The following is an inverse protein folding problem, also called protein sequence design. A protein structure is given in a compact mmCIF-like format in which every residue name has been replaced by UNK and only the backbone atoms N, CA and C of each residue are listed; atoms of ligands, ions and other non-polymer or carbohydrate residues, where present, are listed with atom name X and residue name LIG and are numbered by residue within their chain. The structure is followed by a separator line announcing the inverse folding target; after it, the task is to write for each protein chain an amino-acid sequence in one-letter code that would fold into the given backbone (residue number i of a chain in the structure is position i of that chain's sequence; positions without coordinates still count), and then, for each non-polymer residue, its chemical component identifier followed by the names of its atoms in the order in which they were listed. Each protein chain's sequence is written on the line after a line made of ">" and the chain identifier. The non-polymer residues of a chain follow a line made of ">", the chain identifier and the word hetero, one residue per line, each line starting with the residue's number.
data_IF_019223200551
#
_entry.id   IF_019223200551
#
_cell.length_a   1.000
_cell.length_b   1.000
_cell.length_c   1.000
_cell.angle_alpha   90.00
_cell.angle_beta   90.00
_cell.angle_gamma   90.00
#
_symmetry.space_group_name_H-M   'P 1'
#
loop_
_entity.id
_entity.type
_entity.pdbx_description
1 polymer ?
#
# COMPACT_ATOMS: atom_id res chain seq x y z
N UNK A 1 -2.79 -11.64 12.79
CA UNK A 1 -3.43 -12.45 12.95
C UNK A 1 -2.65 -12.95 13.86
N UNK A 2 -2.86 -13.54 15.27
CA UNK A 2 -1.86 -14.67 15.89
C UNK A 2 -2.32 -15.70 16.63
N UNK A 3 -1.95 -16.84 16.26
CA UNK A 3 -2.65 -17.98 16.77
C UNK A 3 -1.81 -18.56 17.90
N UNK A 4 -2.90 -18.44 19.17
CA UNK A 4 -2.07 -19.71 20.55
C UNK A 4 -2.22 -20.53 20.60
N UNK A 5 -0.95 -21.54 19.74
CA UNK A 5 -0.39 -22.61 20.06
C UNK A 5 0.80 -22.75 20.31
N UNK A 6 1.57 -24.08 20.46
CA UNK A 6 2.94 -24.44 20.34
C UNK A 6 2.95 -25.52 19.48
N UNK A 7 4.10 -25.38 19.08
CA UNK A 7 4.66 -26.68 18.34
C UNK A 7 3.88 -26.54 17.01
N UNK A 8 3.80 -25.07 15.76
CA UNK A 8 3.76 -24.97 14.73
C UNK A 8 4.98 -25.00 13.92
N UNK A 9 4.62 -25.77 12.76
CA UNK A 9 5.93 -25.28 11.70
C UNK A 9 5.75 -24.16 10.32
N UNK A 10 6.31 -23.78 10.78
CA UNK A 10 6.86 -22.32 10.12
C UNK A 10 7.10 -22.67 8.39
N UNK A 11 6.62 -22.09 7.62
CA UNK A 11 7.14 -22.16 6.20
C UNK A 11 8.16 -21.58 6.29
N UNK A 12 9.40 -22.06 4.93
CA UNK A 12 10.53 -21.30 4.64
C UNK A 12 10.41 -19.90 3.89
N UNK A 13 10.61 -18.79 3.79
CA UNK A 13 10.53 -18.25 2.87
C UNK A 13 11.46 -17.97 1.51
N UNK A 14 11.36 -18.04 0.75
CA UNK A 14 12.26 -17.80 -0.53
C UNK A 14 12.24 -15.87 -0.87
N UNK A 15 13.52 -15.73 -1.67
CA UNK A 15 13.60 -14.41 -2.26
C UNK A 15 12.69 -14.56 -3.67
N UNK A 16 11.73 -13.56 -3.75
CA UNK A 16 10.80 -13.48 -5.03
C UNK A 16 11.60 -12.70 -6.10
N UNK A 17 12.79 -12.10 -5.66
CA UNK A 17 13.21 -11.29 -6.95
C UNK A 17 13.85 -12.50 -7.60
N UNK A 18 14.22 -13.84 -7.11
CA UNK A 18 15.37 -14.49 -7.88
C UNK A 18 14.48 -15.71 -8.41
N UNK A 19 12.74 -15.22 -8.00
CA UNK A 19 11.79 -16.54 -8.91
C UNK A 19 12.08 -15.91 -10.20
N UNK A 20 11.73 -17.43 -11.29
CA UNK A 20 11.92 -16.65 -13.16
C UNK A 20 10.44 -17.11 -13.27
N UNK A 21 10.52 -16.66 -14.57
CA UNK A 21 8.98 -16.98 -15.56
C UNK A 21 9.55 -18.17 -15.83
N UNK A 22 8.47 -19.21 -16.05
CA UNK A 22 8.84 -20.47 -16.39
C UNK A 22 9.13 -21.73 -15.36
N UNK A 23 9.20 -21.10 -13.98
CA UNK A 23 9.57 -22.36 -12.68
C UNK A 23 8.33 -22.70 -12.38
N UNK A 24 8.16 -24.01 -12.15
CA UNK A 24 7.35 -24.94 -11.32
C UNK A 24 6.69 -24.24 -9.65
N UNK A 25 5.57 -24.10 -9.51
CA UNK A 25 4.60 -23.33 -8.77
C UNK A 25 4.08 -24.30 -8.35
N UNK A 26 3.61 -24.37 -6.62
CA UNK A 26 2.43 -24.89 -6.28
C UNK A 26 2.03 -23.77 -5.77
N UNK A 27 0.18 -24.47 -5.72
CA UNK A 27 -0.89 -23.42 -4.59
C UNK A 27 -1.25 -23.97 -3.97
N UNK A 28 -1.23 -23.79 -2.36
CA UNK A 28 -1.84 -24.29 -1.48
C UNK A 28 -2.86 -23.39 -0.71
N UNK A 29 -4.02 -24.33 -0.78
CA UNK A 29 -5.64 -23.97 0.10
C UNK A 29 -6.21 -24.24 0.14
N UNK A 30 -7.44 -23.49 0.98
CA UNK A 30 -8.60 -24.33 1.12
C UNK A 30 -9.91 -24.22 0.20
N UNK A 31 -9.81 -24.31 -1.29
CA UNK A 31 -10.77 -23.86 -2.27
C UNK A 31 -12.57 -24.45 -2.22
N UNK A 32 -13.23 -23.62 -1.71
CA UNK A 32 -14.63 -24.14 -1.45
C UNK A 32 -14.70 -25.21 -0.10
N UNK A 33 -13.96 -25.01 0.66
CA UNK A 33 -13.84 -25.88 2.24
C UNK A 33 -13.51 -26.94 1.82
N UNK A 34 -12.74 -27.43 1.00
CA UNK A 34 -12.68 -28.64 0.46
C UNK A 34 -10.87 -28.72 1.10
N UNK A 35 -10.64 -29.22 2.61
CA UNK A 35 -9.48 -28.97 2.94
C UNK A 35 -8.34 -29.12 2.19
N UNK A 36 -7.05 -28.60 2.38
CA UNK A 36 -5.87 -29.03 2.32
C UNK A 36 -5.32 -29.42 0.70
N UNK A 37 -6.22 -28.13 -0.28
CA UNK A 37 -5.89 -28.58 -2.00
C UNK A 37 -4.64 -28.17 -2.61
N UNK A 38 -4.30 -28.63 -2.94
CA UNK A 38 -2.76 -28.57 -3.38
C UNK A 38 -3.14 -28.07 -5.83
N UNK A 39 -2.34 -27.77 -5.87
CA UNK A 39 -2.39 -27.08 -7.77
C UNK A 39 -0.99 -27.20 -7.75
N UNK A 40 -0.66 -27.39 -8.97
CA UNK A 40 0.82 -27.56 -9.30
C UNK A 40 0.03 -26.45 -10.62
N UNK A 41 1.44 -25.67 -10.88
CA UNK A 41 1.32 -24.52 -12.57
C UNK A 41 3.36 -24.05 -12.60
N UNK A 42 2.76 -23.01 -12.95
CA UNK A 42 4.41 -22.42 -13.35
C UNK A 42 4.12 -20.95 -13.15
N UNK A 43 5.22 -20.08 -13.18
CA UNK A 43 4.94 -18.81 -12.77
C UNK A 43 4.94 -18.33 -14.37
N UNK A 44 4.03 -17.92 -14.70
CA UNK A 44 3.55 -17.64 -16.02
C UNK A 44 4.08 -15.96 -16.19
N UNK A 45 4.35 -14.47 -15.62
CA UNK A 45 5.09 -13.87 -15.20
C UNK A 45 4.78 -12.73 -14.34
N UNK A 46 5.94 -12.06 -13.97
CA UNK A 46 6.08 -10.94 -12.96
C UNK A 46 5.69 -9.17 -13.26
N UNK A 47 5.79 -8.96 -11.97
CA UNK A 47 5.29 -7.44 -12.03
C UNK A 47 4.02 -6.99 -12.97
N UNK A 48 2.71 -7.99 -12.43
CA UNK A 48 1.84 -7.74 -13.31
C UNK A 48 1.31 -6.82 -12.45
N UNK A 49 0.04 -5.50 -13.10
CA UNK A 49 -0.95 -4.99 -12.91
C UNK A 49 -2.17 -5.54 -13.33
N UNK A 50 -3.36 -5.81 -12.08
CA UNK A 50 -4.46 -6.21 -12.72
C UNK A 50 -5.48 -4.75 -12.42
N UNK A 51 -5.55 -3.87 -12.18
CA UNK A 51 -6.31 -2.87 -11.61
C UNK A 51 -7.57 -2.77 -10.69
N UNK A 52 -6.81 -3.58 -9.53
CA UNK A 52 -8.17 -3.60 -9.00
C UNK A 52 -8.01 -3.43 -7.58
N UNK A 53 -7.04 -2.14 -7.62
CA UNK A 53 -6.63 -1.57 -6.43
C UNK A 53 -7.39 -0.12 -6.97
N UNK A 54 -7.62 0.69 -6.52
CA UNK A 54 -8.23 1.78 -7.00
C UNK A 54 -7.25 3.35 -6.13
N UNK A 55 -6.32 2.64 -5.26
CA UNK A 55 -5.66 3.63 -4.54
C UNK A 55 -4.26 4.49 -5.14
N UNK A 56 -4.11 5.41 -4.63
CA UNK A 56 -2.97 6.38 -5.59
C UNK A 56 -1.40 5.58 -4.50
N UNK A 57 -1.79 5.11 -4.13
CA UNK A 57 -0.46 4.22 -3.70
C UNK A 57 -0.72 2.81 -3.28
N UNK A 58 -1.35 2.13 -4.27
CA UNK A 58 -1.56 0.59 -4.44
C UNK A 58 -0.24 0.31 -4.74
N UNK A 59 -0.10 -0.72 -4.18
CA UNK A 59 1.51 -1.55 -4.90
C UNK A 59 0.47 -2.71 -5.70
N UNK A 60 0.18 -2.48 -6.97
CA UNK A 60 0.12 -4.26 -7.58
C UNK A 60 1.53 -4.51 -8.58
N UNK A 61 1.83 -5.61 -8.19
CA UNK A 61 3.11 -6.42 -8.55
C UNK A 61 2.74 -7.46 -8.24
N UNK A 62 2.59 -8.46 -9.11
CA UNK A 62 1.98 -9.94 -8.67
C UNK A 62 2.92 -10.49 -9.52
N UNK A 63 2.81 -11.64 -9.11
CA UNK A 63 3.91 -13.14 -9.66
C UNK A 63 2.31 -13.72 -10.60
N UNK A 64 1.88 -14.00 -11.76
CA UNK A 64 0.92 -14.57 -12.29
C UNK A 64 1.47 -15.64 -11.97
N UNK A 65 0.51 -17.36 -12.30
CA UNK A 65 0.35 -18.68 -12.68
C UNK A 65 -0.68 -19.59 -13.01
N UNK A 66 -0.30 -20.39 -14.06
CA UNK A 66 -1.46 -21.16 -14.17
C UNK A 66 -1.44 -22.14 -13.51
N UNK A 67 -1.11 -22.04 -12.15
CA UNK A 67 -1.49 -23.08 -10.95
C UNK A 67 -2.92 -22.86 -10.41
N UNK A 68 -4.11 -23.62 -10.49
CA UNK A 68 -5.58 -23.45 -10.56
C UNK A 68 -5.71 -22.83 -9.03
N UNK A 69 -6.13 -21.53 -9.23
CA UNK A 69 -6.46 -20.72 -7.91
C UNK A 69 -8.20 -20.26 -8.26
N UNK A 70 -8.42 -20.57 -7.03
CA UNK A 70 -10.26 -20.50 -6.66
C UNK A 70 -10.47 -19.96 -5.78
N UNK A 71 -11.79 -19.08 -5.46
CA UNK A 71 -11.99 -18.80 -3.93
C UNK A 71 -11.75 -20.05 -2.84
N UNK A 72 -11.15 -19.41 -2.01
CA UNK A 72 -10.77 -20.40 -1.07
C UNK A 72 -9.38 -20.83 -0.76
N UNK A 73 -8.37 -20.60 -2.21
CA UNK A 73 -7.26 -20.30 -1.79
C UNK A 73 -6.52 -18.89 -1.43
N UNK A 74 -7.32 -17.67 -1.63
CA UNK A 74 -6.92 -16.38 -1.19
C UNK A 74 -6.14 -16.58 0.54
N UNK A 75 -5.09 -15.82 0.71
CA UNK A 75 -4.41 -16.14 2.16
C UNK A 75 -3.87 -16.71 2.07
N UNK A 76 -3.80 -18.73 1.13
CA UNK A 76 -2.56 -19.43 0.89
C UNK A 76 -1.82 -19.31 0.28
N UNK A 77 -0.68 -20.38 0.45
CA UNK A 77 0.52 -20.29 0.15
C UNK A 77 0.65 -20.18 -1.58
N UNK A 78 1.78 -19.72 -2.33
CA UNK A 78 2.50 -20.10 -3.85
C UNK A 78 3.95 -20.85 -3.62
N UNK A 79 4.30 -21.43 -3.48
CA UNK A 79 5.59 -22.50 -3.27
C UNK A 79 5.95 -23.01 -4.38
N UNK A 80 7.13 -23.00 -4.66
CA UNK A 80 8.58 -23.32 -5.03
C UNK A 80 9.01 -25.03 -5.18
N UNK A 81 9.32 -25.34 -5.54
CA UNK A 81 9.57 -27.63 -5.64
C UNK A 81 10.25 -27.59 -4.48
N UNK A 82 11.10 -26.80 -3.32
CA UNK A 82 12.01 -26.77 -2.11
C UNK A 82 10.55 -26.85 -1.05
N UNK A 83 9.29 -26.24 -1.79
CA UNK A 83 8.56 -25.89 -0.50
C UNK A 83 8.45 -24.37 -0.08
N UNK A 84 9.40 -23.67 -0.18
CA UNK A 84 9.40 -22.40 -0.05
C UNK A 84 8.62 -21.62 -0.41
N UNK A 85 7.64 -20.49 0.10
CA UNK A 85 7.01 -19.67 0.02
C UNK A 85 7.87 -18.34 -1.04
N UNK A 86 7.52 -18.16 -2.67
CA UNK A 86 7.49 -17.32 -3.34
C UNK A 86 6.68 -16.04 -3.51
N UNK A 87 5.32 -16.45 -3.11
CA UNK A 87 4.28 -15.36 -2.99
C UNK A 87 2.79 -15.85 -2.03
N UNK A 88 2.02 -15.31 -1.65
CA UNK A 88 0.56 -15.32 -1.53
C UNK A 88 -0.42 -14.94 -2.46
N UNK A 89 -1.40 -16.46 -2.65
CA UNK A 89 -2.40 -16.06 -3.69
C UNK A 89 -3.74 -15.14 -3.09
N UNK A 90 -3.50 -14.43 -4.12
CA UNK A 90 -4.72 -13.44 -3.78
C UNK A 90 -5.76 -13.25 -4.64
N UNK A 91 -5.69 -13.38 -5.53
CA UNK A 91 -6.46 -12.97 -6.88
C UNK A 91 -7.09 -13.75 -7.82
N UNK A 92 -7.79 -13.83 -8.96
CA UNK A 92 -7.94 -14.34 -9.97
C UNK A 92 -8.71 -13.35 -11.23
N UNK A 93 -7.90 -13.45 -12.39
CA UNK A 93 -8.65 -12.43 -13.54
C UNK A 93 -9.71 -13.56 -14.20
N UNK A 94 -10.97 -13.11 -14.02
CA UNK A 94 -12.06 -14.25 -14.72
C UNK A 94 -12.98 -13.25 -14.87
N UNK A 95 -14.14 -13.68 -15.83
CA UNK A 95 -15.21 -12.63 -16.11
C UNK A 95 -16.59 -13.92 -15.38
N UNK A 96 -16.24 -15.09 -14.92
CA UNK A 96 -17.07 -15.84 -14.67
C UNK A 96 -16.99 -15.64 -12.68
N UNK A 97 -15.92 -15.49 -12.28
CA UNK A 97 -15.22 -15.89 -10.89
C UNK A 97 -14.89 -16.84 -11.04
N UNK A 98 -14.65 -18.02 -11.46
CA UNK A 98 -13.87 -19.37 -11.73
C UNK A 98 -12.58 -19.06 -12.28
N UNK A 99 -11.46 -19.57 -12.06
CA UNK A 99 -10.39 -20.10 -12.57
C UNK A 99 -10.70 -20.18 -14.30
N UNK A 100 -9.29 -19.66 -14.60
CA UNK A 100 -9.30 -19.13 -16.48
C UNK A 100 -8.06 -19.63 -16.65
N UNK A 101 -6.72 -20.32 -16.45
CA UNK A 101 -5.92 -19.53 -16.46
C UNK A 101 -4.86 -18.78 -16.03
N UNK A 102 -5.71 -17.41 -14.87
CA UNK A 102 -4.83 -16.32 -14.24
C UNK A 102 -4.98 -16.35 -13.26
N UNK A 103 -4.22 -17.10 -12.75
CA UNK A 103 -3.96 -16.49 -11.10
C UNK A 103 -2.68 -15.79 -10.58
N UNK A 104 -3.15 -15.43 -9.73
CA UNK A 104 -2.36 -13.99 -8.89
C UNK A 104 -1.38 -14.06 -7.67
N UNK A 105 -0.29 -14.18 -7.12
CA UNK A 105 0.35 -13.78 -5.76
C UNK A 105 1.02 -12.78 -6.03
N UNK A 106 0.96 -12.56 -4.61
CA UNK A 106 1.35 -11.34 -3.80
C UNK A 106 2.92 -11.86 -3.40
N UNK A 107 4.32 -11.44 -4.08
CA UNK A 107 5.94 -11.33 -4.12
C UNK A 107 5.82 -11.58 -1.99
N UNK A 108 6.79 -13.00 -1.79
CA UNK A 108 7.42 -13.10 -0.56
C UNK A 108 8.07 -12.18 0.08
N UNK A 109 8.63 -11.25 -0.97
CA UNK A 109 9.47 -9.93 -0.46
C UNK A 109 8.71 -9.36 0.31
N UNK A 110 7.63 -8.41 -0.35
CA UNK A 110 6.44 -7.73 0.40
C UNK A 110 5.89 -8.17 1.38
N UNK A 111 5.80 -9.65 1.27
CA UNK A 111 4.77 -10.18 2.76
C UNK A 111 5.60 -10.12 3.31
N UNK A 112 7.02 -11.06 3.67
CA UNK A 112 7.79 -10.66 4.48
C UNK A 112 8.19 -9.39 5.19
N UNK A 113 8.22 -8.55 4.96
CA UNK A 113 8.55 -6.78 5.01
C UNK A 113 7.10 -6.24 5.98
N UNK A 114 5.76 -6.94 5.22
CA UNK A 114 5.05 -6.21 6.05
C UNK A 114 4.47 -7.26 7.06
N UNK A 115 4.65 -8.25 7.36
CA UNK A 115 4.57 -8.76 8.30
C UNK A 115 5.62 -8.62 9.72
N UNK A 116 7.05 -8.23 9.70
CA UNK A 116 8.04 -7.59 10.43
C UNK A 116 7.33 -6.04 10.77
N UNK A 117 6.92 -5.09 9.50
CA UNK A 117 6.47 -4.36 10.39
C UNK A 117 5.29 -4.35 10.29
N UNK A 118 4.25 -5.09 10.51
CA UNK A 118 3.11 -5.50 11.58
C UNK A 118 3.74 -5.78 13.03
N UNK A 119 4.62 -6.57 13.20
CA UNK A 119 5.00 -7.16 14.31
C UNK A 119 6.01 -6.32 15.44
N UNK A 120 6.69 -5.44 14.49
CA UNK A 120 7.75 -4.82 15.11
C UNK A 120 6.58 -3.15 15.59
N UNK A 121 5.84 -2.54 14.33
CA UNK A 121 5.04 -1.55 14.59
C UNK A 121 3.84 -1.23 14.67
N UNK A 122 3.18 -2.36 14.68
CA UNK A 122 2.21 -2.72 14.38
C UNK A 122 1.07 -2.18 13.25
N UNK A 123 1.76 -1.28 12.27
CA UNK A 123 1.68 -0.58 11.07
C UNK A 123 2.32 -1.14 10.01
N UNK A 124 2.36 -1.18 8.64
CA UNK A 124 3.40 -1.00 7.32
C UNK A 124 3.82 0.14 7.48
N UNK A 125 4.83 0.29 7.15
CA UNK A 125 5.69 1.52 7.01
C UNK A 125 5.95 2.01 5.58
N UNK A 126 5.03 2.68 4.71
CA UNK A 126 5.21 2.78 3.52
C UNK A 126 6.87 3.75 2.91
N UNK A 127 7.48 3.62 2.45
CA UNK A 127 8.11 4.16 1.30
C UNK A 127 8.10 4.56 0.07
N UNK A 128 8.00 6.00 0.02
CA UNK A 128 7.64 6.28 -1.32
C UNK A 128 8.85 7.15 -1.64
N UNK A 129 8.94 7.42 -3.22
CA UNK A 129 9.78 8.47 -3.68
C UNK A 129 8.86 9.93 -4.21
N UNK A 130 7.25 9.66 -4.52
CA UNK A 130 6.61 10.94 -4.54
C UNK A 130 6.82 11.20 -6.08
N UNK A 131 6.67 10.18 -6.61
CA UNK A 131 6.37 10.54 -7.94
C UNK A 131 4.70 10.31 -8.84
N UNK A 132 4.51 10.51 -9.71
CA UNK A 132 3.58 10.67 -11.14
C UNK A 132 4.48 9.35 -11.92
N UNK A 133 3.93 8.67 -12.34
CA UNK A 133 4.99 7.48 -13.08
C UNK A 133 3.72 7.38 -14.26
N UNK A 134 4.28 6.97 -15.47
CA UNK A 134 3.95 5.75 -16.39
C UNK A 134 5.07 4.40 -17.05
N UNK A 135 4.34 3.60 -17.22
CA UNK A 135 5.27 2.39 -18.07
C UNK A 135 5.94 3.15 -19.66
N UNK A 136 6.90 2.79 -19.55
CA UNK A 136 7.48 3.04 -20.85
C UNK A 136 6.86 1.77 -22.39
N UNK A 137 6.32 2.35 -23.06
CA UNK A 137 5.92 1.29 -24.02
C UNK A 137 6.42 1.95 -25.40
N UNK A 138 6.30 1.50 -26.36
CA UNK A 138 6.95 2.34 -28.28
C UNK A 138 6.09 3.70 -28.01
N UNK A 139 4.89 3.78 -27.89
CA UNK A 139 4.01 5.06 -27.77
C UNK A 139 4.33 5.92 -26.82
N UNK A 140 5.05 5.29 -25.83
CA UNK A 140 5.57 6.99 -24.99
C UNK A 140 6.75 7.09 -25.21
N UNK A 141 7.17 6.18 -25.62
CA UNK A 141 8.71 6.53 -26.58
C UNK A 141 9.21 7.12 -27.15
N UNK A 142 8.44 7.30 -28.15
CA UNK A 142 7.89 7.89 -29.59
C UNK A 142 7.28 9.25 -29.34
N UNK A 143 6.52 9.32 -28.35
CA UNK A 143 6.10 10.65 -27.98
C UNK A 143 6.60 11.48 -27.64
N UNK A 144 8.01 10.63 -26.34
CA UNK A 144 9.26 11.93 -25.45
C UNK A 144 10.48 11.27 -25.85
N UNK A 145 10.22 10.88 -27.31
CA UNK A 145 11.63 10.95 -28.07
C UNK A 145 12.87 10.38 -27.10
N UNK A 146 12.23 9.03 -26.04
CA UNK A 146 12.89 7.83 -25.10
C UNK A 146 14.07 7.08 -26.09
N UNK A 147 15.50 7.29 -26.16
CA UNK A 147 15.63 6.28 -26.76
C UNK A 147 15.71 4.33 -26.06
N UNK A 148 14.83 4.61 -25.43
CA UNK A 148 14.52 3.23 -24.98
C UNK A 148 12.81 2.93 -24.63
N UNK A 149 12.44 1.53 -25.00
CA UNK A 149 11.26 1.36 -24.88
C UNK A 149 10.77 0.25 -23.71
N UNK A 150 11.51 0.27 -22.26
CA UNK A 150 11.26 0.03 -21.14
C UNK A 150 11.50 0.19 -20.01
N UNK A 151 11.21 0.63 -19.06
CA UNK A 151 11.55 1.35 -17.84
C UNK A 151 10.26 2.29 -17.33
N UNK A 152 10.31 3.21 -16.10
CA UNK A 152 8.83 4.13 -15.65
C UNK A 152 9.62 5.12 -15.43
N UNK A 153 9.22 6.01 -16.89
CA UNK A 153 8.72 7.39 -17.26
C UNK A 153 8.30 8.46 -15.72
N UNK A 154 8.83 9.40 -15.44
CA UNK A 154 8.54 10.34 -14.16
C UNK A 154 7.63 11.47 -15.20
N UNK A 155 6.26 11.18 -14.92
CA UNK A 155 5.54 12.61 -15.53
C UNK A 155 5.39 14.14 -14.86
N UNK A 156 5.45 13.72 -13.09
CA UNK A 156 6.19 15.23 -12.46
C UNK A 156 6.08 14.48 -11.04
N UNK A 157 6.58 15.25 -10.21
CA UNK A 157 6.41 15.05 -8.76
C UNK A 157 5.42 15.63 -7.74
N UNK A 158 5.14 14.47 -7.04
CA UNK A 158 4.82 15.19 -5.61
C UNK A 158 5.48 16.46 -4.91
N UNK A 159 4.78 17.68 -3.80
CA UNK A 159 5.09 18.40 -3.48
C UNK A 159 6.38 18.15 -2.38
N UNK A 160 7.50 18.44 -1.99
CA UNK A 160 8.39 17.84 -1.62
C UNK A 160 8.74 16.55 -1.03
N UNK A 161 8.63 15.66 -2.41
CA UNK A 161 8.84 14.81 -2.89
C UNK A 161 10.74 14.16 -2.66
N UNK A 162 10.70 12.62 -2.36
CA UNK A 162 11.88 12.21 -1.10
C UNK A 162 12.52 12.12 -2.95
N UNK A 163 11.89 11.87 -4.57
CA UNK A 163 13.18 12.11 -5.62
C UNK A 163 13.50 13.20 -5.95
N UNK A 164 12.67 14.59 -5.71
CA UNK A 164 12.92 15.93 -6.49
C UNK A 164 14.15 16.44 -5.47
N UNK A 165 13.79 16.10 -4.24
CA UNK A 165 14.92 16.25 -2.99
C UNK A 165 16.19 15.68 -3.70
N UNK A 166 16.38 14.75 -3.78
CA UNK A 166 17.48 13.78 -4.45
C UNK A 166 17.83 14.58 -6.34
N UNK A 167 17.43 14.94 -6.82
CA UNK A 167 17.62 15.79 -7.98
C UNK A 167 16.73 14.97 -9.35
N UNK A 168 16.16 13.84 -8.83
CA UNK A 168 15.33 13.17 -10.06
C UNK A 168 14.21 14.16 -10.60
N UNK A 169 13.87 14.40 -11.78
CA UNK A 169 13.25 15.44 -12.56
C UNK A 169 12.08 14.50 -13.82
N UNK A 170 11.06 15.92 -13.66
CA UNK A 170 9.77 15.03 -14.77
C UNK A 170 10.98 14.99 -16.26
N UNK A 171 10.55 13.93 -16.72
CA UNK A 171 11.32 13.57 -18.04
C UNK A 171 12.41 12.34 -17.78
N UNK A 172 12.33 11.86 -16.63
CA UNK A 172 13.73 11.53 -16.35
C UNK A 172 12.99 9.64 -16.53
N UNK A 173 13.86 8.72 -17.22
CA UNK A 173 13.01 7.28 -17.08
C UNK A 173 13.84 6.56 -15.76
N UNK A 174 13.29 6.23 -15.08
CA UNK A 174 13.65 4.85 -14.29
C UNK A 174 14.68 3.55 -14.60
N UNK A 175 15.63 3.31 -14.81
CA UNK A 175 16.06 1.69 -15.39
C UNK A 175 16.34 0.82 -14.42
N UNK A 176 16.48 1.14 -13.07
CA UNK A 176 17.15 0.54 -11.66
C UNK A 176 16.96 1.23 -10.35
N UNK A 177 16.50 0.39 -10.10
CA UNK A 177 16.83 0.26 -8.12
C UNK A 177 17.34 -0.19 -7.26
N UNK A 178 18.59 0.12 -6.55
CA UNK A 178 19.71 -1.23 -5.91
C UNK A 178 20.46 -1.96 -6.44
N UNK A 179 20.25 -1.93 -7.94
CA UNK A 179 20.87 -2.90 -8.72
C UNK A 179 19.66 -4.13 -9.42
N UNK A 180 18.27 -3.68 -8.88
CA UNK A 180 17.37 -4.51 -9.93
C UNK A 180 16.77 -3.47 -11.06
N UNK A 181 16.51 -4.18 -12.20
CA UNK A 181 16.29 -3.64 -13.13
C UNK A 181 14.58 -3.62 -13.19
N UNK A 182 14.57 -1.88 -13.45
CA UNK A 182 12.91 -1.41 -13.32
C UNK A 182 12.77 -1.57 -15.31
N UNK A 183 11.89 -2.93 -15.42
CA UNK A 183 11.34 -2.74 -16.85
C UNK A 183 9.79 -1.89 -16.90
N UNK A 184 8.98 -1.94 -15.56
CA UNK A 184 7.72 -1.32 -15.77
C UNK A 184 7.15 -0.26 -14.86
N UNK A 185 5.98 -0.06 -14.52
CA UNK A 185 5.66 0.40 -12.98
C UNK A 185 5.45 -0.37 -11.95
N UNK A 186 4.87 -1.49 -12.32
CA UNK A 186 4.74 -2.77 -11.40
C UNK A 186 5.95 -2.64 -10.21
N UNK A 187 6.88 -2.96 -11.23
CA UNK A 187 8.55 -3.18 -10.97
C UNK A 187 8.84 -2.30 -9.69
N UNK A 188 8.37 -1.28 -10.07
CA UNK A 188 9.16 0.00 -9.56
C UNK A 188 8.25 0.18 -8.68
N UNK A 189 6.97 -0.16 -8.05
CA UNK A 189 6.52 -0.12 -7.36
C UNK A 189 6.63 -1.23 -5.95
N UNK A 190 7.21 -2.17 -6.59
CA UNK A 190 7.31 -3.33 -6.21
C UNK A 190 8.76 -3.27 -5.13
N UNK A 191 9.64 -3.11 -5.71
CA UNK A 191 11.21 -2.56 -5.05
C UNK A 191 10.82 -1.37 -4.12
N UNK A 192 10.31 -0.45 -4.75
CA UNK A 192 10.19 0.86 -3.32
C UNK A 192 9.35 -0.08 -1.63
N UNK A 193 8.19 -0.93 -2.62
CA UNK A 193 7.20 -1.26 -1.02
C UNK A 193 7.96 -2.03 -0.43
N UNK A 194 8.91 -3.07 -0.27
CA UNK A 194 10.06 -3.27 0.39
C UNK A 194 10.80 -2.57 1.19
N UNK A 195 10.61 -1.48 0.98
CA UNK A 195 11.14 -0.03 1.74
C UNK A 195 10.44 0.57 2.93
N UNK A 196 11.05 1.30 4.00
CA UNK A 196 10.37 2.20 4.85
C UNK A 196 10.73 3.59 4.35
N UNK A 197 10.00 4.24 5.08
CA UNK A 197 10.58 5.94 5.41
C UNK A 197 11.59 6.10 5.68
N UNK A 198 13.18 6.80 5.14
CA UNK A 198 13.99 7.11 5.41
C UNK A 198 15.14 6.14 5.34
N UNK A 199 14.55 5.17 4.84
CA UNK A 199 15.50 4.21 3.47
C UNK A 199 16.25 4.49 3.01
N UNK A 200 17.46 4.60 2.38
CA UNK A 200 18.27 5.06 1.18
C UNK A 200 18.25 4.26 0.14
N UNK A 201 17.70 4.53 -0.93
CA UNK A 201 17.72 3.58 -2.24
C UNK A 201 18.71 4.36 -3.50
N UNK A 202 19.21 3.21 -4.32
CA UNK A 202 20.06 3.75 -5.21
C UNK A 202 19.19 3.74 -6.41
N UNK A 203 18.81 4.41 -7.19
CA UNK A 203 17.85 5.04 -8.09
C UNK A 203 18.91 5.30 -9.64
N UNK A 204 18.74 4.53 -10.52
CA UNK A 204 19.35 5.04 -11.33
C UNK A 204 18.57 5.29 -12.76
N UNK A 205 18.58 6.49 -13.74
CA UNK A 205 17.46 6.99 -14.21
C UNK A 205 18.47 7.53 -15.82
N UNK A 206 17.40 7.41 -16.89
CA UNK A 206 17.78 8.02 -18.48
C UNK A 206 17.67 9.32 -18.29
N UNK A 207 18.54 9.84 -18.22
CA UNK A 207 17.94 11.77 -18.58
C UNK A 207 19.14 11.91 -20.09
N UNK A 208 17.71 12.41 -20.54
CA UNK A 208 18.97 12.84 -22.29
C UNK A 208 19.64 12.28 -22.69
N UNK A 209 19.31 10.69 -22.92
CA UNK A 209 20.33 9.48 -23.10
C UNK A 209 21.47 9.15 -22.36
N UNK A 210 21.69 10.02 -21.44
CA UNK A 210 22.84 9.38 -20.14
C UNK A 210 22.33 9.17 -18.72
N UNK A 211 23.09 8.12 -18.74
CA UNK A 211 22.57 7.13 -17.43
C UNK A 211 22.95 8.19 -16.14
N UNK A 212 22.34 8.45 -15.05
CA UNK A 212 22.41 9.28 -13.59
C UNK A 212 21.91 7.95 -13.16
N UNK A 213 22.99 8.50 -11.57
CA UNK A 213 22.52 7.35 -10.51
C UNK A 213 22.37 8.50 -9.36
N UNK A 214 21.26 8.11 -8.61
CA UNK A 214 20.66 9.23 -6.91
C UNK A 214 20.47 8.43 -6.03
N UNK A 215 21.23 9.26 -5.16
CA UNK A 215 20.98 8.48 -3.85
C UNK A 215 19.88 8.92 -3.51
N UNK A 216 18.57 8.24 -3.04
CA UNK A 216 16.80 8.48 -2.52
C UNK A 216 16.66 8.57 -0.95
N UNK A 217 16.53 9.35 -0.30
CA UNK A 217 16.09 9.00 0.77
C UNK A 217 14.35 9.11 0.88
N UNK A 218 14.33 7.84 1.39
CA UNK A 218 12.44 7.82 1.16
C UNK A 218 11.82 8.43 2.11
N UNK A 219 10.75 8.78 1.64
CA UNK A 219 9.79 10.25 2.40
C UNK A 219 8.58 8.17 3.19
N UNK A 220 7.42 9.03 3.77
CA UNK A 220 6.45 8.85 3.90
C UNK A 220 5.55 9.73 2.80
N UNK A 221 3.87 8.76 2.72
CA UNK A 221 3.14 9.62 2.12
C UNK A 221 3.10 10.67 2.59
N UNK A 222 3.17 11.61 3.65
CA UNK A 222 3.15 13.01 4.16
C UNK A 222 4.79 13.58 3.34
N UNK A 223 5.42 13.18 2.91
CA UNK A 223 7.08 14.13 2.65
C UNK A 223 7.94 13.39 3.63
N UNK A 224 7.95 13.15 4.85
CA UNK A 224 8.79 12.86 5.82
C UNK A 224 9.52 11.51 5.91
N UNK A 225 10.62 11.79 5.95
CA UNK A 225 11.84 10.45 6.39
C UNK A 225 11.16 9.77 8.05
N UNK A 226 10.05 10.41 8.29
CA UNK A 226 9.58 9.63 9.19
C UNK A 226 8.61 8.61 9.54
N UNK A 227 9.31 7.34 10.44
CA UNK A 227 8.00 6.15 10.92
C UNK A 227 7.02 6.35 11.42
N UNK A 228 5.49 5.90 11.22
CA UNK A 228 4.17 5.91 11.66
C UNK A 228 4.14 5.40 13.00
N UNK A 229 4.11 5.99 13.58
CA UNK A 229 4.36 5.70 15.22
C UNK A 229 2.91 4.79 15.68
N UNK A 230 3.25 3.45 15.77
CA UNK A 230 2.90 2.02 16.17
C UNK A 230 0.87 2.76 17.35
N UNK A 231 1.43 3.42 18.23
CA UNK A 231 0.53 4.37 19.34
C UNK A 231 -0.62 4.86 18.12
N UNK A 232 -0.21 5.97 17.40
CA UNK A 232 -0.60 6.72 16.24
C UNK A 232 -1.81 5.62 15.65
N UNK A 233 -1.53 4.70 15.13
CA UNK A 233 -2.32 3.66 14.09
C UNK A 233 -3.08 2.71 14.95
N UNK A 234 -2.73 2.29 15.98
CA UNK A 234 -3.45 1.81 16.63
C UNK A 234 -4.74 2.23 17.15
N UNK A 235 -4.97 3.71 17.69
CA UNK A 235 -5.81 4.71 17.72
C UNK A 235 -6.81 4.51 16.48
N UNK A 236 -6.09 4.84 15.16
CA UNK A 236 -6.80 4.50 14.15
C UNK A 236 -7.69 3.09 13.61
N UNK A 237 -6.82 2.22 13.48
CA UNK A 237 -7.40 1.25 13.83
C UNK A 237 -8.53 0.75 14.58
N UNK A 238 -8.76 1.27 16.25
CA UNK A 238 -9.62 1.38 17.19
C UNK A 238 -10.69 1.98 16.31
N UNK A 239 -10.49 3.04 15.70
CA UNK A 239 -11.77 4.33 15.42
C UNK A 239 -12.58 3.70 14.14
N UNK A 240 -11.46 2.60 13.23
CA UNK A 240 -11.88 1.78 11.94
C UNK A 240 -12.64 2.77 11.33
N UNK A 241 -11.11 3.97 10.80
CA UNK A 241 -11.74 5.18 9.76
C UNK A 241 -10.44 5.91 9.07
N UNK A 242 -10.52 5.89 7.53
CA UNK A 242 -9.42 6.79 7.04
C UNK A 242 -9.62 8.01 7.69
N UNK A 243 -8.70 8.74 8.12
CA UNK A 243 -8.79 10.21 8.01
C UNK A 243 -7.75 11.09 7.69
N UNK A 244 -7.90 12.20 7.55
CA UNK A 244 -7.48 12.94 6.47
C UNK A 244 -7.21 14.31 7.16
N UNK A 245 -6.02 14.91 7.19
CA UNK A 245 -6.22 16.64 7.96
C UNK A 245 -6.81 17.31 6.93
N UNK A 246 -7.85 18.62 7.60
CA UNK A 246 -8.68 19.16 6.42
C UNK A 246 -7.48 20.36 5.95
N UNK A 247 -7.17 20.92 4.60
CA UNK A 247 -6.73 21.68 3.81
C UNK A 247 -7.39 22.92 4.28
N UNK A 248 -6.45 24.02 4.23
CA UNK A 248 -6.77 25.39 4.65
C UNK A 248 -7.94 26.04 3.97
N UNK A 249 -7.71 26.03 2.76
CA UNK A 249 -8.96 25.82 1.92
C UNK A 249 -10.49 25.63 1.97
N UNK A 250 -11.26 24.37 2.23
CA UNK A 250 -11.61 23.87 2.74
C UNK A 250 -11.83 24.54 4.13
N UNK A 251 -11.42 24.24 5.03
CA UNK A 251 -11.34 25.02 6.34
C UNK A 251 -12.28 26.46 6.00
N UNK A 252 -11.57 27.13 5.73
CA UNK A 252 -11.87 28.49 5.25
C UNK A 252 -13.32 29.13 4.83
N UNK A 253 -13.62 27.68 4.05
CA UNK A 253 -15.20 27.87 3.05
C UNK A 253 -16.09 27.62 4.25
N UNK A 254 -15.63 26.26 5.07
CA UNK A 254 -16.66 26.20 5.95
C UNK A 254 -16.87 26.38 7.25
N UNK A 255 -15.67 27.87 7.24
CA UNK A 255 -15.57 29.04 8.16
C UNK A 255 -15.20 28.34 9.87
N UNK A 256 -14.29 27.11 9.56
CA UNK A 256 -13.87 26.76 10.61
C UNK A 256 -12.02 26.63 10.79
N UNK A 257 -11.52 26.64 11.66
CA UNK A 257 -10.07 27.16 12.12
C UNK A 257 -9.35 26.33 11.90
N UNK A 258 -9.92 24.36 11.27
CA UNK A 258 -9.25 23.34 11.02
C UNK A 258 -10.10 22.32 11.16
N UNK A 259 -9.65 20.70 11.20
CA UNK A 259 -10.50 19.75 11.10
C UNK A 259 -9.69 18.75 11.31
N UNK A 260 -10.42 17.52 11.33
CA UNK A 260 -9.88 16.02 11.11
C UNK A 260 -11.12 15.66 9.64
N UNK A 261 -11.19 15.52 8.71
CA UNK A 261 -12.00 14.62 7.73
C UNK A 261 -11.88 13.19 7.51
N UNK A 262 -13.30 12.00 8.13
CA UNK A 262 -13.35 10.66 7.90
C UNK A 262 -13.71 10.77 6.27
N UNK A 263 -12.20 10.38 5.94
CA UNK A 263 -12.45 9.60 4.01
C UNK A 263 -13.52 8.44 3.84
N UNK A 264 -13.12 7.50 5.00
CA UNK A 264 -13.91 6.25 4.92
C UNK A 264 -14.03 5.76 6.44
N UNK A 265 -15.03 4.88 6.23
CA UNK A 265 -15.27 3.94 7.66
C UNK A 265 -15.20 2.22 7.22
N UNK A 266 -14.23 1.99 8.07
CA UNK A 266 -13.93 0.64 7.92
C UNK A 266 -14.40 -0.28 9.15
N UNK A 267 -14.11 -1.34 9.38
CA UNK A 267 -14.58 -1.81 10.92
C UNK A 267 -13.65 -1.26 11.92
N UNK A 268 -14.75 -0.91 13.25
CA UNK A 268 -14.25 -0.63 14.26
C UNK A 268 -15.21 0.00 14.88
N UNK A 269 -15.15 1.47 15.83
CA UNK A 269 -15.78 1.76 16.66
C UNK A 269 -16.30 3.16 16.34
N UNK A 270 -16.14 3.93 15.39
CA UNK A 270 -16.80 4.92 14.73
C UNK A 270 -18.18 4.32 14.00
N UNK A 271 -17.85 2.79 13.16
CA UNK A 271 -18.79 2.14 11.96
C UNK A 271 -19.76 1.43 13.38
N UNK A 272 -19.36 1.03 14.53
CA UNK A 272 -20.34 -0.34 15.46
C UNK A 272 -20.81 0.72 16.50
N UNK A 273 -20.46 2.07 16.54
CA UNK A 273 -21.19 2.68 18.09
C UNK A 273 -21.94 4.09 17.01
N UNK A 274 -21.78 4.60 16.04
CA UNK A 274 -22.31 5.63 15.64
C UNK A 274 -22.86 5.96 14.44
N UNK A 275 -23.66 6.38 13.81
CA UNK A 275 -24.30 7.02 12.84
C UNK A 275 -23.49 7.98 11.25
N UNK A 276 -22.15 7.93 12.17
CA UNK A 276 -21.48 8.73 11.09
C UNK A 276 -20.97 8.34 9.92
N UNK A 277 -20.75 9.30 9.19
CA UNK A 277 -20.82 8.88 7.52
C UNK A 277 -19.36 9.56 7.06
N UNK A 278 -18.85 8.49 5.96
CA UNK A 278 -17.79 9.31 5.32
C UNK A 278 -18.11 10.91 4.80
N UNK A 279 -17.16 11.91 4.94
CA UNK A 279 -17.09 13.17 4.87
C UNK A 279 -17.66 13.89 6.46
N UNK A 280 -17.46 13.46 7.39
CA UNK A 280 -17.78 14.35 8.39
C UNK A 280 -16.05 14.72 9.06
N UNK A 281 -16.18 16.21 9.41
CA UNK A 281 -15.51 16.70 9.68
C UNK A 281 -15.31 16.75 11.12
N UNK A 282 -14.40 15.94 11.75
CA UNK A 282 -14.35 16.60 13.40
C UNK A 282 -13.18 17.63 13.84
N UNK A 283 -13.96 18.54 14.26
CA UNK A 283 -13.62 19.71 14.91
C UNK A 283 -13.02 19.87 16.27
N UNK A 284 -13.81 18.87 17.19
CA UNK A 284 -13.04 18.62 18.43
C UNK A 284 -13.45 17.88 18.92
N UNK A 285 -12.51 17.08 20.27
CA UNK A 285 -12.64 15.92 20.74
C UNK A 285 -12.88 16.40 21.98
N UNK A 286 -14.05 16.07 23.11
CA UNK A 286 -14.63 16.25 24.47
C UNK A 286 -14.13 17.85 25.08
N UNK A 287 -14.35 18.85 23.92
CA UNK A 287 -14.32 20.19 24.07
C UNK A 287 -12.79 21.07 23.66
N UNK A 288 -12.11 19.78 23.07
CA UNK A 288 -10.53 20.20 22.64
C UNK A 288 -10.77 20.13 21.29
N UNK A 289 -10.10 21.30 20.49
CA UNK A 289 -10.33 21.35 19.20
C UNK A 289 -9.07 20.43 18.87
N UNK A 290 -9.54 20.07 17.42
CA UNK A 290 -8.39 19.50 16.82
C UNK A 290 -8.45 20.09 15.15
N UNK A 291 -7.09 20.17 15.01
CA UNK A 291 -7.10 21.00 13.53
C UNK A 291 -5.60 19.77 12.45
N UNK A 292 -5.60 18.37 13.30
CA UNK A 292 -5.02 17.54 12.57
C UNK A 292 -4.99 15.92 13.20
N UNK A 293 -4.44 15.13 12.46
CA UNK A 293 -5.25 13.52 12.52
C UNK A 293 -3.82 13.47 13.74
N UNK A 294 -2.58 13.90 13.81
CA UNK A 294 -1.78 13.62 15.30
C UNK A 294 -2.38 14.24 16.07
N UNK A 295 -3.46 15.62 15.98
CA UNK A 295 -3.71 15.95 17.49
C UNK A 295 -4.97 14.75 17.83
N UNK A 296 -5.32 14.44 17.04
CA UNK A 296 -6.54 13.45 17.28
C UNK A 296 -6.41 12.81 17.65
N UNK A 297 -5.36 11.63 17.50
CA UNK A 297 -4.79 10.79 18.06
C UNK A 297 -4.23 10.83 19.38
N UNK A 298 -3.41 12.41 19.36
CA UNK A 298 -2.78 12.51 20.38
C UNK A 298 -4.13 13.12 21.82
N UNK A 299 -5.07 13.33 21.54
CA UNK A 299 -6.27 13.54 22.48
C UNK A 299 -6.95 12.00 22.91
N UNK A 300 -7.09 11.06 21.55
CA UNK A 300 -7.47 10.17 22.72
C UNK A 300 -6.68 8.86 22.62
N UNK A 301 -4.95 9.04 22.86
CA UNK A 301 -4.49 7.94 22.96
C UNK A 301 -4.28 7.21 24.44
N UNK A 302 -4.71 8.42 25.72
CA UNK A 302 -5.07 7.72 26.81
C UNK A 302 -6.38 8.21 27.60
N UNK A 303 -7.16 8.01 26.69
CA UNK A 303 -8.82 8.01 26.66
C UNK A 303 -9.33 7.16 27.16
N UNK A 304 -9.76 6.61 28.68
CA UNK A 304 -10.22 5.14 29.04
C UNK A 304 -11.64 6.18 29.16
N UNK A 305 -12.71 5.43 28.78
CA UNK A 305 -14.14 5.92 29.10
C UNK A 305 -15.06 6.59 27.69
N UNK A 306 -15.94 7.28 27.48
CA UNK A 306 -16.79 8.33 26.60
C UNK A 306 -15.48 9.45 26.12
N UNK A 307 -15.83 8.90 24.67
CA UNK A 307 -15.41 10.05 24.05
C UNK A 307 -16.89 10.93 23.01
N UNK A 308 -16.40 12.46 23.12
CA UNK A 308 -17.57 12.82 22.31
C UNK A 308 -16.86 13.51 21.21
N UNK A 309 -16.96 13.45 19.47
CA UNK A 309 -16.83 14.39 18.45
C UNK A 309 -17.94 14.98 18.62
N UNK A 310 -17.49 16.55 18.37
CA UNK A 310 -18.19 17.54 17.40
C UNK A 310 -17.51 17.63 15.99
N UNK A 311 -18.39 17.93 15.56
CA UNK A 311 -17.75 18.22 14.06
C UNK A 311 -18.75 19.06 12.78
N UNK A 312 -18.88 18.87 11.64
CA UNK A 312 -19.49 19.50 10.38
C UNK A 312 -19.73 18.57 9.42
N UNK A 313 -20.52 18.63 8.70
CA UNK A 313 -20.46 18.20 7.15
C UNK A 313 -20.79 18.91 6.37
N UNK A 314 -19.95 18.93 5.18
CA UNK A 314 -19.83 19.94 3.87
C UNK A 314 -21.27 19.77 2.98
N UNK A 315 -22.01 19.04 3.11
CA UNK A 315 -22.96 18.87 2.38
C UNK A 315 -24.25 19.03 3.38
N UNK A 316 -24.61 19.14 4.90
CA UNK A 316 -25.45 19.13 5.76
C UNK A 316 -24.91 20.58 6.27
N UNK A 317 -25.82 21.44 7.09
CA UNK A 317 -25.88 23.05 7.67
C UNK A 317 -25.95 21.85 9.06
N UNK A 318 -25.37 22.84 10.12
CA UNK A 318 -25.34 22.39 11.52
C UNK A 318 -23.84 21.84 11.98
N UNK A 319 -23.65 21.94 13.65
CA UNK A 319 -22.99 21.21 14.17
C UNK A 319 -23.78 19.54 14.47
N UNK A 320 -22.94 18.43 14.58
CA UNK A 320 -23.32 17.63 15.00
C UNK A 320 -22.01 16.70 16.01
N UNK A 321 -22.82 15.99 16.60
CA UNK A 321 -22.13 15.34 17.83
C UNK A 321 -22.47 13.84 17.95
N UNK A 322 -21.06 13.14 17.98
CA UNK A 322 -20.77 11.66 17.94
C UNK A 322 -20.36 11.15 19.11
N UNK A 323 -20.72 9.93 19.88
CA UNK A 323 -20.72 9.78 21.38
C UNK A 323 -20.29 8.38 20.83
N UNK A 324 -18.81 7.48 21.45
CA UNK A 324 -18.42 6.45 21.80
C UNK A 324 -17.78 6.44 22.73
N UNK A 325 -17.59 4.59 23.52
CA UNK A 325 -16.99 4.48 24.52
C UNK A 325 -15.47 3.86 24.24
N UNK A 326 -14.40 4.54 24.43
CA UNK A 326 -12.67 4.01 24.26
C UNK A 326 -12.65 2.84 24.93
#
# INVERSE_FOLDING_TARGET
>A
IQIKADDLHPIPFANSDEVRVGEWVMAVGNPFNLTSTVTAGIVSAKARNINILREQYAVESFIQTDAAINPGNSGGALVNLDGALIGINTAIASPTGAYSGYGFAVPSNIVSKVVEDLMKYGVVQRGVLGVMIRTVDGNLAKEKDLGITSGVYVDSLLENSAAGAAGIKPGDVIIEVDGNKIDNSPRLQEIIAQHRPGDKVNVKVLRDGKEKTFDVVLSNRKGKAELVKKEHADILNILGAEFETLDKETARKLDIKGGVKVKDLTAGKLRKYTTMRPGFIITKVDDKPVTSVDELVKILKDKKGGVLLEGVYEDIPGTYYYAFGM
#
